data_IF_493993929138
#
_entry.id   IF_493993929138
#
_cell.length_a   1.000
_cell.length_b   1.000
_cell.length_c   1.000
_cell.angle_alpha   90.00
_cell.angle_beta   90.00
_cell.angle_gamma   90.00
#
_symmetry.space_group_name_H-M   'P 1'
#
loop_
_entity.id
_entity.type
_entity.pdbx_description
1 polymer ?
#
# COMPACT_ATOMS: atom_id res chain seq x y z
N UNK A 1 -21.88 -1.06 4.65
CA UNK A 1 -20.78 -0.29 5.01
C UNK A 1 -19.70 -1.39 6.66
N UNK A 2 -18.32 -1.29 5.95
CA UNK A 2 -17.54 -1.77 6.62
C UNK A 2 -16.46 -2.94 5.77
N UNK A 3 -15.95 -3.93 6.21
CA UNK A 3 -14.57 -4.64 5.76
C UNK A 3 -15.29 -5.72 5.23
N UNK A 4 -14.94 -6.23 4.00
CA UNK A 4 -15.13 -7.20 4.14
C UNK A 4 -14.26 -7.77 3.00
N UNK A 5 -13.96 -9.41 3.17
CA UNK A 5 -13.18 -10.16 2.75
C UNK A 5 -13.60 -11.05 1.44
N UNK A 6 -13.30 -11.27 0.13
CA UNK A 6 -13.97 -12.01 -0.54
C UNK A 6 -12.30 -12.60 -1.41
N UNK A 7 -13.36 -13.46 -2.27
CA UNK A 7 -12.26 -14.01 -3.27
C UNK A 7 -12.17 -12.86 -4.51
N UNK A 8 -11.38 -12.47 -4.56
CA UNK A 8 -10.95 -11.47 -5.93
C UNK A 8 -11.72 -12.32 -7.54
N UNK A 9 -12.69 -11.34 -7.83
CA UNK A 9 -12.96 -11.61 -9.29
C UNK A 9 -11.61 -11.70 -10.27
N UNK A 10 -11.76 -12.75 -10.76
CA UNK A 10 -10.71 -13.61 -11.39
C UNK A 10 -11.57 -13.53 -12.79
N UNK A 11 -10.45 -12.85 -14.37
CA UNK A 11 -11.51 -13.22 -15.36
C UNK A 11 -11.76 -14.44 -16.19
N UNK A 12 -11.43 -15.29 -15.56
CA UNK A 12 -11.24 -17.06 -15.62
C UNK A 12 -12.21 -17.72 -14.75
N UNK A 13 -13.10 -16.56 -13.77
CA UNK A 13 -13.63 -17.63 -12.94
C UNK A 13 -15.11 -17.27 -13.51
N UNK A 14 -16.17 -17.84 -13.51
CA UNK A 14 -17.38 -18.05 -13.30
C UNK A 14 -18.26 -17.49 -12.22
N UNK A 15 -17.29 -16.56 -11.44
CA UNK A 15 -17.74 -16.61 -10.20
C UNK A 15 -19.14 -15.36 -9.93
N UNK A 16 -20.01 -16.49 -9.97
CA UNK A 16 -21.51 -15.93 -9.57
C UNK A 16 -21.77 -14.89 -8.22
N UNK A 17 -22.00 -13.93 -8.27
CA UNK A 17 -22.53 -13.28 -6.71
C UNK A 17 -22.58 -14.92 -5.71
N UNK A 18 -23.19 -15.88 -5.67
CA UNK A 18 -23.35 -16.68 -4.64
C UNK A 18 -22.02 -17.24 -4.09
N UNK A 19 -20.59 -17.21 -4.86
CA UNK A 19 -19.32 -17.44 -4.42
C UNK A 19 -18.30 -16.22 -4.20
N UNK A 20 -19.00 -15.19 -4.19
CA UNK A 20 -18.62 -14.15 -2.83
C UNK A 20 -19.09 -14.31 -1.41
N UNK A 21 -18.56 -15.19 -1.05
CA UNK A 21 -18.82 -15.46 0.68
C UNK A 21 -18.14 -14.04 1.06
N UNK A 22 -19.41 -13.20 1.62
CA UNK A 22 -19.07 -12.22 2.70
C UNK A 22 -18.97 -12.69 3.86
N UNK A 23 -17.86 -12.72 4.19
CA UNK A 23 -17.05 -12.97 5.34
C UNK A 23 -16.90 -11.48 6.04
N UNK A 24 -17.34 -11.02 7.32
CA UNK A 24 -16.92 -10.10 8.08
C UNK A 24 -15.74 -10.47 8.84
N UNK A 25 -14.60 -9.86 9.05
CA UNK A 25 -14.07 -9.19 9.04
C UNK A 25 -13.16 -8.27 9.98
N UNK A 26 -12.05 -8.81 10.38
CA UNK A 26 -10.90 -8.08 11.22
C UNK A 26 -9.58 -8.02 10.03
N UNK A 27 -8.92 -6.62 9.86
CA UNK A 27 -8.10 -6.93 8.96
C UNK A 27 -6.46 -7.61 9.43
N UNK A 28 -6.77 -8.91 9.93
CA UNK A 28 -5.65 -9.85 10.16
C UNK A 28 -5.55 -10.83 9.18
N UNK A 29 -6.11 -11.17 8.04
CA UNK A 29 -5.55 -12.62 7.52
C UNK A 29 -5.76 -11.67 6.01
N UNK A 30 -5.24 -10.52 5.55
CA UNK A 30 -4.83 -10.16 4.56
C UNK A 30 -4.38 -10.85 3.41
N UNK A 31 -3.94 -11.88 3.97
CA UNK A 31 -2.34 -13.32 3.23
C UNK A 31 -2.94 -14.00 2.44
N UNK A 32 -3.68 -14.00 1.81
CA UNK A 32 -4.34 -15.23 1.60
C UNK A 32 -4.48 -14.71 -0.31
N UNK A 33 -3.88 -15.44 -0.96
CA UNK A 33 -3.74 -14.95 -2.12
C UNK A 33 -5.00 -15.19 -3.13
N UNK A 34 -5.90 -15.40 -2.70
CA UNK A 34 -7.73 -16.36 -3.17
C UNK A 34 -8.12 -14.85 -2.43
N UNK A 35 -7.96 -14.29 -1.53
CA UNK A 35 -9.14 -13.48 -0.83
C UNK A 35 -8.65 -12.06 -0.26
N UNK A 36 -9.02 -11.38 -0.99
CA UNK A 36 -8.79 -9.68 -0.41
C UNK A 36 -9.83 -8.98 0.32
N UNK A 37 -9.22 -8.13 1.15
CA UNK A 37 -10.01 -7.18 1.89
C UNK A 37 -10.47 -5.78 1.27
N UNK A 38 -11.70 -5.65 1.38
CA UNK A 38 -12.23 -4.91 0.76
C UNK A 38 -13.00 -3.82 2.22
N UNK A 39 -13.22 -2.37 1.89
CA UNK A 39 -14.58 -1.61 2.45
C UNK A 39 -15.22 -0.66 1.37
N UNK A 40 -16.67 -1.03 2.53
CA UNK A 40 -17.69 -0.31 1.47
C UNK A 40 -18.28 0.86 2.59
N UNK A 41 -18.19 1.85 2.06
CA UNK A 41 -18.93 2.99 2.83
C UNK A 41 -20.42 2.70 3.13
N UNK A 42 -21.61 3.78 3.68
CA UNK A 42 -22.24 4.07 3.84
C UNK A 42 -23.60 3.35 2.63
N UNK A 43 -23.18 3.45 1.33
CA UNK A 43 -23.62 3.28 0.56
C UNK A 43 -23.58 1.97 -0.30
N UNK A 44 -22.35 1.25 0.13
CA UNK A 44 -22.09 0.28 -0.06
C UNK A 44 -21.51 -0.04 -1.06
N UNK A 45 -20.63 1.27 -1.23
CA UNK A 45 -19.64 1.45 -2.89
C UNK A 45 -18.32 1.44 -2.27
N UNK A 46 -17.29 0.13 -2.52
CA UNK A 46 -15.96 0.08 -2.42
C UNK A 46 -15.06 1.40 -2.87
N UNK A 47 -14.24 1.60 -1.75
CA UNK A 47 -13.09 2.48 -1.73
C UNK A 47 -12.17 1.93 -3.13
N UNK A 48 -11.94 2.53 -3.72
CA UNK A 48 -11.23 2.45 -4.81
C UNK A 48 -10.12 3.88 -5.12
N UNK A 49 -8.55 3.18 -5.66
CA UNK A 49 -7.92 4.47 -5.62
C UNK A 49 -7.71 5.49 -4.45
N UNK A 50 -7.76 5.08 -3.59
CA UNK A 50 -7.11 6.17 -2.49
C UNK A 50 -6.92 5.68 -1.03
N UNK A 51 -6.21 6.99 -0.29
CA UNK A 51 -5.78 6.62 0.79
C UNK A 51 -7.20 6.96 1.77
N UNK A 52 -7.55 6.23 2.50
CA UNK A 52 -8.92 6.50 3.35
C UNK A 52 -8.38 6.14 4.89
N UNK A 53 -9.21 7.07 5.75
CA UNK A 53 -9.10 6.76 7.24
C UNK A 53 -10.23 6.20 7.64
N UNK A 54 -10.06 5.04 8.89
CA UNK A 54 -11.07 4.19 8.84
C UNK A 54 -11.01 3.79 10.40
N UNK A 55 -11.73 3.91 11.53
CA UNK A 55 -11.44 3.82 12.64
C UNK A 55 -10.16 4.27 13.00
N UNK A 56 -9.41 5.84 12.69
CA UNK A 56 -8.04 6.08 13.03
C UNK A 56 -6.66 5.56 12.43
N UNK A 57 -7.24 4.57 11.87
CA UNK A 57 -5.94 4.14 10.81
C UNK A 57 -6.17 4.72 9.65
N UNK A 58 -5.04 4.51 8.46
CA UNK A 58 -5.25 5.12 7.53
C UNK A 58 -4.86 3.54 6.60
N UNK A 59 -5.57 3.37 5.31
CA UNK A 59 -5.48 2.27 4.56
C UNK A 59 -5.22 2.46 3.50
N UNK A 60 -4.93 2.10 2.24
CA UNK A 60 -4.88 2.31 0.96
C UNK A 60 -5.72 1.01 -0.18
N UNK A 61 -6.54 1.70 -1.24
CA UNK A 61 -7.27 1.16 -1.75
C UNK A 61 -6.84 0.62 -3.67
N UNK A 62 -6.41 -0.42 -4.15
CA UNK A 62 -6.36 -0.12 -5.46
C UNK A 62 -7.20 0.87 -6.57
N UNK A 63 -7.04 1.13 -7.14
CA UNK A 63 -7.37 2.26 -8.12
C UNK A 63 -7.98 1.23 -9.01
N UNK A 64 -8.98 2.08 -9.63
CA UNK A 64 -10.02 1.40 -10.71
C UNK A 64 -9.17 0.88 -12.13
N UNK A 65 -9.53 0.16 -13.29
CA UNK A 65 -8.97 0.19 -14.12
C UNK A 65 -8.32 -1.41 -14.21
N UNK A 66 -8.20 -2.09 -13.00
CA UNK A 66 -7.54 -3.49 -12.91
C UNK A 66 -8.21 -4.15 -12.29
N UNK A 67 -8.20 -5.42 -12.31
CA UNK A 67 -8.59 -6.91 -11.63
C UNK A 67 -8.54 -6.73 -9.84
N UNK A 68 -7.85 -6.06 -9.50
CA UNK A 68 -7.29 -5.60 -8.30
C UNK A 68 -8.21 -4.63 -7.83
N UNK A 69 -9.15 -3.98 -8.16
CA UNK A 69 -9.65 -2.43 -8.43
C UNK A 69 -10.33 -3.06 -6.32
N UNK A 70 -10.12 -1.94 -5.59
CA UNK A 70 -10.60 -1.49 -4.41
C UNK A 70 -10.07 -2.73 -3.45
N UNK A 71 -9.16 -3.30 -3.99
CA UNK A 71 -8.83 -4.42 -2.57
C UNK A 71 -7.84 -3.71 -1.75
N UNK A 72 -7.04 -3.86 -0.71
CA UNK A 72 -6.83 -3.48 0.23
C UNK A 72 -5.39 -3.30 0.24
N UNK A 73 -4.58 -2.24 -0.22
CA UNK A 73 -2.71 -2.68 0.27
C UNK A 73 -2.66 -3.55 1.30
N UNK A 74 -1.31 -4.21 1.01
CA UNK A 74 -0.58 -5.09 1.99
C UNK A 74 0.92 -4.29 1.56
N UNK A 75 1.82 -4.98 2.94
CA UNK A 75 3.02 -4.79 2.69
C UNK A 75 4.25 -3.26 1.97
N UNK A 76 5.38 -3.42 1.58
CA UNK A 76 5.33 -2.19 1.13
C UNK A 76 5.23 -1.71 -0.39
N UNK A 77 4.89 -0.48 -0.90
CA UNK A 77 3.97 -0.37 -2.04
C UNK A 77 4.84 0.98 -2.71
N UNK A 78 5.61 0.74 -4.12
CA UNK A 78 5.11 1.76 -4.53
C UNK A 78 3.82 2.34 -5.43
N UNK A 79 3.61 3.80 -4.63
CA UNK A 79 2.57 3.87 -5.35
C UNK A 79 2.62 5.59 -6.00
N UNK A 80 2.30 6.33 -6.53
CA UNK A 80 1.68 7.92 -7.26
C UNK A 80 0.25 8.35 -6.98
N UNK A 81 0.66 8.95 -5.73
CA UNK A 81 -0.42 9.39 -4.77
C UNK A 81 -0.43 11.33 -5.18
N UNK A 82 -1.96 11.52 -5.22
CA UNK A 82 -1.98 12.76 -5.51
C UNK A 82 -3.34 13.24 -4.72
N UNK A 83 -3.46 14.16 -4.25
CA UNK A 83 -4.73 14.60 -2.81
C UNK A 83 -5.77 13.67 -2.48
N UNK A 84 -4.44 12.70 -1.96
CA UNK A 84 -5.11 11.41 -1.26
C UNK A 84 -5.78 10.52 -2.14
N UNK A 85 -5.70 10.45 -3.59
CA UNK A 85 -5.98 9.65 -4.36
C UNK A 85 -4.60 8.71 -4.98
N UNK A 86 -4.73 7.40 -4.99
CA UNK A 86 -3.77 6.66 -5.88
C UNK A 86 -3.96 6.53 -6.97
N UNK A 87 -3.50 7.11 -7.68
CA UNK A 87 -3.61 7.04 -9.07
C UNK A 87 -2.86 5.86 -9.83
N UNK A 88 -1.64 5.58 -9.27
CA UNK A 88 -1.21 3.60 -9.67
C UNK A 88 -0.29 3.52 -8.73
N UNK A 89 -1.05 1.67 -8.77
CA UNK A 89 0.41 1.16 -7.96
C UNK A 89 1.04 0.84 -8.80
N UNK A 90 2.56 0.97 -8.83
CA UNK A 90 3.56 0.67 -9.35
C UNK A 90 3.70 -0.74 -8.93
N UNK A 91 4.21 -1.18 -7.66
CA UNK A 91 4.19 -2.43 -7.16
C UNK A 91 3.87 -2.61 -5.66
N UNK A 92 3.11 -3.21 -5.04
CA UNK A 92 2.98 -4.11 -3.70
C UNK A 92 3.55 -5.04 -3.18
N UNK A 93 3.20 -5.45 -1.85
CA UNK A 93 4.29 -6.37 -1.48
C UNK A 93 5.60 -6.57 -1.61
N UNK A 94 6.57 -5.29 -2.06
CA UNK A 94 7.90 -5.37 -2.45
C UNK A 94 8.56 -6.15 -1.49
N UNK A 95 9.42 -6.84 -2.22
CA UNK A 95 10.55 -7.69 -1.81
C UNK A 95 11.93 -7.17 -1.74
N UNK A 96 12.60 -7.67 -1.58
CA UNK A 96 14.34 -6.73 -1.18
C UNK A 96 15.12 -6.45 -2.96
N UNK A 97 14.44 -7.76 -3.64
CA UNK A 97 14.85 -7.30 -5.28
C UNK A 97 13.76 -6.03 -5.70
N UNK A 98 12.50 -6.22 -5.65
CA UNK A 98 12.19 -4.72 -6.15
C UNK A 98 12.45 -3.35 -5.55
N UNK A 99 12.81 -3.51 -4.03
CA UNK A 99 13.63 -2.77 -3.55
C UNK A 99 14.68 -2.10 -3.89
N UNK A 100 15.86 -3.10 -4.43
CA UNK A 100 16.97 -2.93 -5.08
C UNK A 100 16.93 -1.82 -6.49
N UNK A 101 15.75 -2.82 -7.36
CA UNK A 101 14.91 -1.52 -8.88
C UNK A 101 14.88 -0.48 -8.42
N UNK A 102 13.96 -0.49 -7.40
CA UNK A 102 13.31 0.97 -7.07
C UNK A 102 14.63 1.80 -6.71
N UNK A 103 15.56 1.52 -5.87
CA UNK A 103 16.74 2.21 -5.51
C UNK A 103 17.40 2.55 -6.38
N UNK A 104 17.82 1.48 -8.05
CA UNK A 104 18.50 2.02 -9.19
C UNK A 104 17.52 2.60 -10.20
N UNK A 105 16.35 2.62 -9.99
CA UNK A 105 15.47 3.05 -10.96
C UNK A 105 15.63 2.32 -12.51
N UNK A 106 15.82 0.63 -12.02
CA UNK A 106 15.18 0.15 -13.22
C UNK A 106 13.76 -0.74 -13.44
N UNK A 107 13.85 -0.30 -14.72
CA UNK A 107 12.17 -1.10 -15.28
C UNK A 107 11.24 -0.32 -14.77
N UNK A 108 9.84 -0.81 -14.41
CA UNK A 108 9.21 0.24 -13.73
C UNK A 108 8.85 1.16 -12.86
N UNK A 109 9.88 1.45 -11.71
CA UNK A 109 10.59 1.68 -11.09
C UNK A 109 11.38 3.76 -11.29
N UNK A 110 11.06 3.25 -12.96
CA UNK A 110 12.38 4.14 -13.48
C UNK A 110 11.29 5.68 -13.33
N UNK A 111 9.90 5.16 -13.58
CA UNK A 111 9.00 6.48 -13.66
C UNK A 111 8.72 7.33 -12.14
N UNK A 112 9.28 6.23 -11.27
CA UNK A 112 9.35 7.18 -9.69
C UNK A 112 9.90 8.45 -9.91
N UNK A 113 10.76 8.63 -10.29
CA UNK A 113 12.38 9.41 -10.60
C UNK A 113 11.95 11.07 -11.52
N UNK A 114 11.96 11.67 -11.00
CA UNK A 114 11.85 13.20 -11.51
C UNK A 114 9.82 13.26 -11.00
N UNK A 115 9.35 12.53 -10.66
CA UNK A 115 7.68 12.43 -9.72
C UNK A 115 7.50 12.51 -8.54
N UNK A 116 6.88 13.72 -8.64
CA UNK A 116 6.83 14.48 -7.17
C UNK A 116 5.92 13.77 -6.14
N UNK A 117 4.51 12.95 -6.81
CA UNK A 117 3.64 12.34 -6.22
C UNK A 117 3.98 10.91 -5.88
N UNK A 118 5.60 10.45 -6.77
CA UNK A 118 5.74 8.79 -6.50
C UNK A 118 6.62 8.91 -4.98
N UNK A 119 6.00 7.61 -4.52
CA UNK A 119 7.14 7.28 -3.35
C UNK A 119 6.65 6.02 -2.70
N UNK A 120 7.46 5.44 -1.74
CA UNK A 120 7.05 4.60 -1.22
C UNK A 120 6.39 4.50 0.40
N UNK A 121 5.20 3.39 0.57
CA UNK A 121 4.53 3.90 1.00
C UNK A 121 4.54 2.31 1.91
N UNK A 122 4.12 1.92 3.46
CA UNK A 122 4.15 0.63 4.00
C UNK A 122 2.76 0.10 4.41
N UNK A 123 2.44 -0.83 4.21
CA UNK A 123 0.97 -1.26 4.98
C UNK A 123 0.98 -2.37 5.76
N UNK A 124 2.19 -2.55 6.31
CA UNK A 124 2.70 -4.09 7.44
C UNK A 124 3.18 -4.92 6.88
N UNK A 125 3.55 -5.40 7.57
CA UNK A 125 4.36 -6.96 7.27
C UNK A 125 3.00 -8.43 6.69
N UNK A 126 3.80 -8.91 5.74
CA UNK A 126 2.73 -10.18 5.48
C UNK A 126 2.06 -10.65 7.78
N UNK A 127 3.29 -10.46 8.59
CA UNK A 127 3.07 -10.80 10.46
C UNK A 127 2.00 -10.19 10.51
N UNK A 128 2.03 -8.86 10.14
CA UNK A 128 1.10 -8.07 10.95
C UNK A 128 -0.04 -7.51 10.18
N UNK A 129 0.04 -8.28 9.04
CA UNK A 129 -1.21 -8.42 8.10
C UNK A 129 -2.80 -7.91 8.55
N UNK A 130 -2.59 -6.36 9.15
CA UNK A 130 -3.17 -5.43 9.48
C UNK A 130 -4.03 -4.18 8.06
N UNK A 131 -2.91 -4.31 7.03
CA UNK A 131 -2.98 -3.30 5.99
C UNK A 131 -2.84 -1.65 6.77
N UNK A 132 -2.75 -1.53 7.72
CA UNK A 132 -2.76 -0.35 8.33
C UNK A 132 -1.58 0.40 8.21
N UNK A 133 -1.23 2.00 7.55
CA UNK A 133 -0.03 2.17 7.06
C UNK A 133 0.04 2.91 8.59
N UNK A 134 1.86 2.33 8.27
CA UNK A 134 3.04 2.75 9.41
C UNK A 134 2.97 3.93 9.11
N UNK A 135 3.84 4.96 9.53
CA UNK A 135 4.08 6.38 9.98
C UNK A 135 5.33 6.17 11.11
N UNK A 136 6.63 7.28 10.48
CA UNK A 136 7.74 8.00 11.38
C UNK A 136 8.67 6.70 10.59
N UNK A 137 9.99 6.54 11.74
CA UNK A 137 10.88 5.70 11.71
C UNK A 137 10.20 4.29 11.96
N UNK A 138 10.72 3.51 10.91
CA UNK A 138 10.43 2.19 10.65
C UNK A 138 11.00 1.59 9.89
N UNK A 139 11.60 0.07 10.67
CA UNK A 139 11.95 -1.24 10.02
C UNK A 139 11.34 -1.93 9.56
N UNK A 140 12.25 -1.99 8.34
CA UNK A 140 11.25 -3.05 7.22
C UNK A 140 12.32 -3.98 7.31
N UNK A 141 11.77 -5.79 6.75
CA UNK A 141 12.33 -6.37 7.07
C UNK A 141 12.34 -7.87 5.80
N UNK A 142 12.74 -7.46 5.01
CA UNK A 142 13.22 -8.26 3.77
C UNK A 142 13.74 -9.58 3.17
N UNK A 143 13.39 -10.68 3.03
CA UNK A 143 14.31 -11.37 2.98
C UNK A 143 15.54 -11.58 3.88
N UNK A 144 15.15 -11.69 4.42
CA UNK A 144 16.29 -11.48 6.01
C UNK A 144 17.13 -10.17 6.00
N UNK A 145 17.03 -9.00 5.10
CA UNK A 145 17.87 -8.12 5.51
C UNK A 145 17.19 -6.98 6.03
N UNK A 146 17.25 -6.13 6.90
CA UNK A 146 16.59 -5.28 7.85
C UNK A 146 16.89 -3.33 6.89
N UNK A 147 15.84 -3.08 6.75
CA UNK A 147 16.42 -1.84 5.89
C UNK A 147 15.49 -0.63 7.39
N UNK A 148 15.86 0.97 7.15
CA UNK A 148 15.17 1.90 8.34
C UNK A 148 14.62 2.83 6.89
N UNK A 149 13.42 2.99 7.37
CA UNK A 149 12.60 3.77 6.36
C UNK A 149 11.71 5.23 7.44
N UNK A 150 11.78 6.15 6.74
CA UNK A 150 11.57 7.14 7.40
C UNK A 150 10.02 7.55 6.58
N UNK A 151 8.54 7.16 7.08
CA UNK A 151 7.39 7.84 6.61
C UNK A 151 6.84 9.17 7.65
N UNK A 152 6.41 10.16 6.45
CA UNK A 152 5.74 11.03 7.41
C UNK A 152 4.91 10.55 8.17
N UNK A 153 4.86 11.15 9.45
CA UNK A 153 4.00 11.46 9.81
C UNK A 153 2.85 12.30 10.00
N UNK A 154 2.81 13.27 9.46
CA UNK A 154 2.07 14.78 8.88
C UNK A 154 0.77 14.74 7.83
N UNK A 155 0.46 15.80 7.87
CA UNK A 155 -0.82 15.36 7.19
C UNK A 155 -1.74 14.78 6.99
N UNK A 156 -2.96 14.71 6.14
CA UNK A 156 -4.02 13.37 6.02
C UNK A 156 -3.75 12.64 5.24
N UNK A 157 -4.52 12.04 4.38
CA UNK A 157 -4.64 11.09 3.46
C UNK A 157 -3.47 11.60 1.95
N UNK A 158 -3.71 13.04 2.05
CA UNK A 158 -2.37 13.68 1.12
C UNK A 158 -1.45 13.53 0.64
N UNK A 159 -0.56 13.19 2.78
CA UNK A 159 1.06 13.47 2.26
C UNK A 159 1.44 12.30 3.22
N UNK A 160 0.25 11.70 4.74
CA UNK A 160 0.53 10.96 5.86
C UNK A 160 1.24 9.34 4.97
N UNK A 161 2.42 9.37 5.34
CA UNK A 161 2.81 7.72 5.25
C UNK A 161 3.85 7.79 3.70
N UNK A 162 4.05 9.12 3.42
CA UNK A 162 4.74 8.87 2.10
C UNK A 162 6.53 9.10 2.55
N UNK A 163 6.75 8.10 2.02
CA UNK A 163 8.32 7.77 2.02
C UNK A 163 9.00 9.48 1.53
N UNK A 164 10.21 9.61 2.56
CA UNK A 164 10.83 10.91 2.79
C UNK A 164 11.78 10.61 1.69
N UNK A 165 12.18 12.02 0.86
CA UNK A 165 13.47 11.80 -0.07
C UNK A 165 13.77 13.09 0.75
N UNK A 166 15.30 13.12 0.76
CA UNK A 166 16.38 14.14 1.04
C UNK A 166 17.07 14.02 2.33
N UNK A 167 17.55 15.08 2.49
CA UNK A 167 18.18 15.29 4.46
C UNK A 167 17.25 15.32 5.35
N UNK A 168 17.37 14.43 6.25
CA UNK A 168 16.55 14.58 7.85
C UNK A 168 17.47 15.12 8.87
N UNK A 169 17.04 15.72 9.81
CA UNK A 169 17.97 16.26 10.53
C UNK A 169 19.26 16.36 10.46
N UNK A 170 19.52 17.39 8.98
CA UNK A 170 21.22 17.31 8.78
C UNK A 170 22.09 16.22 9.04
N UNK A 171 21.83 14.93 8.78
CA UNK A 171 22.11 14.20 9.22
C UNK A 171 22.49 12.67 8.34
N UNK A 172 21.28 12.28 8.22
CA UNK A 172 20.63 11.15 7.17
C UNK A 172 20.55 12.00 6.13
N UNK A 173 20.28 10.09 4.85
CA UNK A 173 19.87 11.05 3.75
C UNK A 173 18.72 9.82 3.76
N UNK A 174 17.58 10.04 3.02
CA UNK A 174 16.61 8.58 2.46
C UNK A 174 16.44 9.25 1.05
N UNK A 175 15.75 8.09 0.50
CA UNK A 175 15.32 8.04 -1.23
C UNK A 175 14.28 7.24 -0.79
N UNK A 176 13.13 7.87 -1.00
CA UNK A 176 11.77 7.37 -1.00
C UNK A 176 11.57 6.15 0.37
N UNK A 177 11.99 7.19 1.10
CA UNK A 177 11.45 6.96 2.58
C UNK A 177 12.95 5.66 3.31
N UNK A 178 13.53 5.02 2.21
CA UNK A 178 14.40 4.17 2.40
C UNK A 178 15.74 5.38 2.79
N UNK A 179 16.45 4.92 4.35
CA UNK A 179 17.64 5.48 4.59
C UNK A 179 19.12 4.83 3.90
N UNK A 180 19.47 5.81 3.43
CA UNK A 180 20.74 5.60 2.63
C UNK A 180 21.70 5.67 3.38
N UNK A 181 22.69 4.45 3.23
CA UNK A 181 24.23 3.85 3.96
C UNK A 181 25.36 4.24 3.17
#
# INVERSE_FOLDING_TARGET
KGWFKVVAPDDDNDNTFKDYGVTSFAPGDADDENERWYYADGDGELYAGEIKKIKGKYYGFYPEGTDKAGSMLTGLCALVVQDGKITEVIERDMDADDLDDCMDGEGKYAAMYGNPNASLYYFGSDEDADGAMKTGNTTINLDGDSYQFLFSKAGGAESKGKGQTGIDDNKYIYKFGMKMK
#
